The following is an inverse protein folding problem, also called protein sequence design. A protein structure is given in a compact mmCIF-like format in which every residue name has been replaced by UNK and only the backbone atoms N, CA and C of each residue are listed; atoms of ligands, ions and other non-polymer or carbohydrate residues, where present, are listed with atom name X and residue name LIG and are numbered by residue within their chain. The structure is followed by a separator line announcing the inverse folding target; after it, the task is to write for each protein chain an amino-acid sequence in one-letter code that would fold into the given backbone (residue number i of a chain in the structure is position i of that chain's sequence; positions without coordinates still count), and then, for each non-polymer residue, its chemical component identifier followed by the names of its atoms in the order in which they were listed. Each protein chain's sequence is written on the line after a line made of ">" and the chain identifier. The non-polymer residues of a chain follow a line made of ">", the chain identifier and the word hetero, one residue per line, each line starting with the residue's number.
data_IF_073129484303
#
_entry.id   IF_073129484303
#
_cell.length_a   1.000
_cell.length_b   1.000
_cell.length_c   1.000
_cell.angle_alpha   90.00
_cell.angle_beta   90.00
_cell.angle_gamma   90.00
#
_symmetry.space_group_name_H-M   'P 1'
#
loop_
_entity.id
_entity.type
_entity.pdbx_description
1 polymer ?
#
# COMPACT_ATOMS: atom_id res chain seq x y z
N UNK A 1 -46.76 28.62 3.46
CA UNK A 1 -46.05 28.54 2.34
C UNK A 1 -45.83 27.18 2.33
N UNK A 2 -46.73 26.73 1.10
CA UNK A 2 -46.49 25.64 1.27
C UNK A 2 -45.17 24.77 0.42
N UNK A 3 -44.31 24.40 1.18
CA UNK A 3 -43.12 24.00 1.00
C UNK A 3 -42.65 22.73 -0.26
N UNK A 4 -44.33 21.54 0.16
CA UNK A 4 -43.98 20.47 -0.99
C UNK A 4 -44.06 20.70 -2.44
N UNK A 5 -45.23 22.09 -2.63
CA UNK A 5 -45.59 22.55 -3.76
C UNK A 5 -44.43 23.46 -4.21
N UNK A 6 -43.44 24.32 -3.85
CA UNK A 6 -42.37 25.37 -4.34
C UNK A 6 -41.29 24.14 -4.30
N UNK A 7 -40.77 24.13 -5.60
CA UNK A 7 -40.19 23.16 -6.08
C UNK A 7 -38.64 24.26 -6.36
N UNK A 8 -38.52 25.41 -6.45
CA UNK A 8 -37.87 26.60 -5.83
C UNK A 8 -37.04 26.51 -4.61
N UNK A 9 -37.91 26.39 -3.91
CA UNK A 9 -37.49 26.59 -2.33
C UNK A 9 -37.20 25.32 -1.96
N UNK A 10 -37.57 24.15 -2.21
CA UNK A 10 -37.08 22.43 -2.18
C UNK A 10 -35.65 22.27 -2.40
N UNK A 11 -35.05 22.86 -4.21
CA UNK A 11 -34.20 22.83 -4.70
C UNK A 11 -32.89 23.85 -3.90
N UNK A 12 -33.05 24.73 -3.78
CA UNK A 12 -32.48 26.05 -2.91
C UNK A 12 -32.42 24.91 -1.45
N UNK A 13 -33.24 24.93 -0.72
CA UNK A 13 -32.83 24.35 0.25
C UNK A 13 -31.91 23.25 0.69
N UNK A 14 -31.97 22.22 -0.44
CA UNK A 14 -31.31 21.25 -0.85
C UNK A 14 -29.55 21.41 -1.26
N UNK A 15 -29.76 22.49 -2.11
CA UNK A 15 -28.47 22.85 -2.58
C UNK A 15 -27.83 23.78 -1.79
N UNK A 16 -28.32 24.18 -0.85
CA UNK A 16 -27.67 24.49 0.53
C UNK A 16 -27.03 24.23 1.38
N UNK A 17 -28.14 23.07 1.57
CA UNK A 17 -27.37 22.10 2.37
C UNK A 17 -26.23 20.94 1.99
N UNK A 18 -26.08 20.54 1.01
CA UNK A 18 -25.02 20.04 0.17
C UNK A 18 -23.85 20.74 0.48
N UNK A 19 -24.12 22.35 -0.57
CA UNK A 19 -22.64 23.69 -0.12
C UNK A 19 -22.23 23.38 1.46
N UNK A 20 -23.22 23.47 2.28
CA UNK A 20 -22.81 23.95 3.34
C UNK A 20 -22.16 22.46 3.67
N UNK A 21 -22.69 21.56 4.05
CA UNK A 21 -22.52 19.56 4.29
C UNK A 21 -21.01 19.78 3.64
N UNK A 22 -20.59 19.94 2.29
CA UNK A 22 -19.15 19.67 1.94
C UNK A 22 -18.71 20.85 2.31
N UNK A 23 -18.40 21.92 3.01
CA UNK A 23 -17.47 22.74 2.94
C UNK A 23 -17.11 22.39 4.52
N UNK A 24 -17.90 21.57 5.12
CA UNK A 24 -17.90 21.30 6.95
C UNK A 24 -17.18 19.67 6.84
N UNK A 25 -17.57 19.07 6.17
CA UNK A 25 -17.24 17.65 6.41
C UNK A 25 -16.05 17.12 4.66
N UNK A 26 -15.90 18.08 4.18
CA UNK A 26 -15.04 17.78 2.99
C UNK A 26 -13.88 18.58 2.94
N UNK A 27 -14.17 20.53 2.38
CA UNK A 27 -13.21 21.12 2.35
C UNK A 27 -12.51 21.65 3.59
N UNK A 28 -13.04 21.96 4.49
CA UNK A 28 -12.46 22.37 5.82
C UNK A 28 -11.78 21.39 6.61
N UNK A 29 -11.71 19.99 6.80
CA UNK A 29 -10.82 19.16 6.97
C UNK A 29 -9.85 18.60 5.77
N UNK A 30 -9.96 19.25 4.83
CA UNK A 30 -9.03 19.02 3.49
C UNK A 30 -7.86 20.10 3.90
N UNK A 31 -8.24 21.52 4.34
CA UNK A 31 -7.53 22.26 4.31
C UNK A 31 -6.69 22.48 5.77
N UNK A 32 -7.09 21.71 6.68
CA UNK A 32 -6.15 21.42 7.86
C UNK A 32 -5.26 20.11 7.45
N UNK A 33 -5.34 19.38 6.91
CA UNK A 33 -4.73 18.14 6.39
C UNK A 33 -3.89 18.64 5.74
N UNK A 34 -3.45 19.88 5.06
CA UNK A 34 -2.39 20.63 4.22
C UNK A 34 -1.42 21.23 5.29
N UNK A 35 -1.81 21.15 6.46
CA UNK A 35 -1.03 21.69 7.62
C UNK A 35 -0.11 20.82 8.10
N UNK A 36 -0.46 19.53 7.73
CA UNK A 36 -0.12 18.19 8.93
C UNK A 36 1.78 18.47 8.27
N UNK A 37 2.61 18.25 9.09
CA UNK A 37 3.48 17.84 9.06
C UNK A 37 4.19 16.70 9.06
N UNK A 38 4.93 16.13 8.38
CA UNK A 38 6.05 15.17 8.60
C UNK A 38 6.11 14.71 9.49
N UNK A 39 6.08 13.53 10.13
CA UNK A 39 7.00 13.04 11.15
C UNK A 39 8.57 13.50 10.76
N UNK A 40 9.45 14.11 11.99
CA UNK A 40 10.48 13.96 12.01
C UNK A 40 11.56 12.83 12.22
N UNK A 41 12.06 12.99 10.71
CA UNK A 41 12.92 11.66 9.85
C UNK A 41 11.86 11.29 8.40
N UNK A 42 10.78 11.62 8.26
CA UNK A 42 10.13 10.69 7.08
C UNK A 42 10.38 11.51 6.28
N UNK A 43 10.82 10.61 4.98
CA UNK A 43 11.31 10.90 3.81
C UNK A 43 10.43 10.45 2.42
N UNK A 44 10.71 11.48 1.37
CA UNK A 44 9.63 11.18 0.36
C UNK A 44 10.29 9.88 0.10
N UNK A 45 9.28 9.13 -0.98
CA UNK A 45 9.98 7.79 -1.13
C UNK A 45 10.05 8.63 -2.94
N UNK A 46 11.31 8.15 -3.52
CA UNK A 46 12.04 8.53 -4.77
C UNK A 46 12.71 7.13 -5.60
N UNK A 47 13.38 7.59 -6.41
CA UNK A 47 13.32 6.27 -7.66
C UNK A 47 12.79 4.70 -7.58
N UNK A 48 13.42 3.48 -6.96
CA UNK A 48 12.55 2.85 -7.30
C UNK A 48 11.51 2.11 -6.63
N UNK A 49 11.65 2.71 -5.37
CA UNK A 49 10.44 3.04 -4.61
C UNK A 49 9.26 3.62 -4.52
N UNK A 50 9.38 4.60 -5.30
CA UNK A 50 8.25 5.50 -6.26
C UNK A 50 7.36 4.88 -7.12
N UNK A 51 8.36 3.80 -7.64
CA UNK A 51 7.48 3.23 -9.33
C UNK A 51 7.28 2.37 -8.63
N UNK A 52 7.79 1.40 -7.33
CA UNK A 52 6.87 0.23 -7.15
C UNK A 52 5.69 0.88 -5.59
N UNK A 53 5.45 2.10 -5.64
CA UNK A 53 4.39 2.03 -4.95
C UNK A 53 3.27 2.56 -6.48
N UNK A 54 3.25 3.02 -7.66
CA UNK A 54 2.47 2.96 -8.69
C UNK A 54 2.28 1.75 -8.77
N UNK A 55 2.87 0.67 -8.89
CA UNK A 55 2.60 -0.84 -9.23
C UNK A 55 1.40 -1.18 -8.24
N UNK A 56 2.03 -1.15 -6.78
CA UNK A 56 1.16 -1.19 -5.72
C UNK A 56 -0.40 -0.82 -6.26
N UNK A 57 -0.10 0.26 -5.95
CA UNK A 57 -1.27 1.09 -6.49
C UNK A 57 -1.99 -0.31 -8.10
N UNK A 58 -1.60 0.03 -8.98
CA UNK A 58 -1.95 -0.64 -10.03
C UNK A 58 -2.22 -2.20 -10.02
N UNK A 59 -1.99 -2.58 -9.40
CA UNK A 59 -2.46 -4.31 -8.72
C UNK A 59 -3.48 -4.54 -7.55
N UNK A 60 -3.87 -3.03 -7.09
CA UNK A 60 -4.76 -3.31 -5.93
C UNK A 60 -4.33 -3.78 -4.71
N UNK A 61 -2.89 -3.85 -4.89
CA UNK A 61 -2.65 -4.63 -2.70
C UNK A 61 -3.50 -3.54 -1.72
N UNK A 62 -3.70 -2.68 -1.76
CA UNK A 62 -4.50 -1.88 -0.78
C UNK A 62 -5.56 -2.27 -0.67
N UNK A 63 -6.44 -3.29 -1.08
CA UNK A 63 -7.81 -4.04 -0.94
C UNK A 63 -7.74 -5.33 -0.02
N UNK A 64 -6.61 -5.67 -0.10
CA UNK A 64 -6.52 -6.73 0.89
C UNK A 64 -5.48 -6.25 1.71
N UNK A 65 -4.56 -5.40 1.58
CA UNK A 65 -3.56 -4.94 2.39
C UNK A 65 -4.17 -3.64 3.28
N UNK A 66 -3.98 -3.52 4.66
CA UNK A 66 -3.84 -2.34 5.15
C UNK A 66 -2.02 -1.36 5.17
N UNK A 67 -2.09 -0.21 5.62
CA UNK A 67 -0.94 0.67 5.57
C UNK A 67 -1.53 1.53 6.73
N UNK A 68 -2.07 1.28 7.98
CA UNK A 68 -2.71 2.07 8.77
C UNK A 68 -2.50 0.95 9.85
N UNK A 69 -1.84 1.34 10.76
CA UNK A 69 -2.19 0.93 12.46
C UNK A 69 -2.66 1.50 13.33
N UNK A 70 -4.14 0.98 14.08
CA UNK A 70 -4.93 1.75 14.78
C UNK A 70 -4.48 1.83 16.11
N UNK A 71 -4.85 2.53 16.83
CA UNK A 71 -4.00 2.88 18.43
C UNK A 71 -4.87 1.41 19.46
N UNK A 72 -5.08 0.43 18.62
CA UNK A 72 -5.83 -1.08 19.76
C UNK A 72 -4.77 -1.85 19.95
N UNK A 73 -5.03 -2.36 21.36
CA UNK A 73 -3.59 -3.64 21.42
C UNK A 73 -4.04 -5.04 20.73
N UNK A 74 -4.83 -5.16 19.48
CA UNK A 74 -4.75 -6.24 18.41
C UNK A 74 -4.03 -5.87 17.63
N UNK A 75 -3.97 -4.35 17.00
CA UNK A 75 -2.59 -3.47 16.20
C UNK A 75 -1.26 -3.68 16.53
N UNK A 76 -1.30 -3.55 18.06
CA UNK A 76 0.12 -3.50 17.96
C UNK A 76 1.27 -4.67 17.91
N UNK A 77 0.91 -5.37 17.41
CA UNK A 77 2.00 -6.91 16.49
C UNK A 77 2.41 -5.69 15.44
N UNK A 78 1.52 -4.92 14.87
CA UNK A 78 1.94 -4.17 13.33
C UNK A 78 2.62 -3.07 13.36
N UNK A 79 2.66 -2.63 14.59
CA UNK A 79 3.85 -1.10 14.90
C UNK A 79 3.06 -0.57 16.03
N UNK A 80 3.69 1.29 16.35
CA UNK A 80 2.50 1.92 16.94
C UNK A 80 1.51 2.16 16.30
N UNK A 81 0.34 3.10 16.63
CA UNK A 81 -0.39 3.22 16.15
C UNK A 81 -0.15 4.60 14.75
N UNK A 82 -0.52 4.75 13.90
CA UNK A 82 0.12 5.88 12.63
C UNK A 82 -0.93 6.80 13.30
N UNK A 83 0.03 8.03 12.36
CA UNK A 83 -0.21 9.51 12.88
C UNK A 83 -0.80 10.15 11.71
N UNK A 84 -0.92 11.56 11.59
CA UNK A 84 -1.19 12.14 10.03
C UNK A 84 0.07 12.16 9.89
N UNK A 85 1.22 12.79 10.49
CA UNK A 85 2.32 12.91 10.27
C UNK A 85 2.87 11.86 9.25
N UNK A 86 2.68 10.63 9.53
CA UNK A 86 3.49 9.23 8.74
C UNK A 86 3.03 9.62 6.94
N UNK A 87 1.73 10.58 6.60
CA UNK A 87 1.15 9.68 5.52
C UNK A 87 1.47 11.42 4.88
N UNK A 88 2.31 12.44 5.75
CA UNK A 88 2.17 13.85 5.23
C UNK A 88 2.63 14.47 3.42
N UNK A 89 3.95 12.86 3.31
CA UNK A 89 4.69 13.24 2.21
C UNK A 89 4.06 12.20 1.25
N UNK A 90 2.77 11.77 1.36
CA UNK A 90 1.98 11.00 0.33
C UNK A 90 0.56 11.18 -0.37
N UNK A 91 0.54 11.33 -1.85
CA UNK A 91 -0.70 11.87 -2.40
C UNK A 91 -0.70 10.59 -3.47
N UNK A 92 -2.45 10.25 -3.36
CA UNK A 92 -2.99 9.88 -1.53
C UNK A 92 -2.62 9.13 -1.01
N UNK A 93 -2.71 8.82 0.50
CA UNK A 93 -2.10 8.20 1.23
C UNK A 93 -2.26 6.93 0.97
N UNK A 94 -2.06 5.64 1.07
CA UNK A 94 -2.76 4.30 1.00
C UNK A 94 -2.66 4.03 1.63
N UNK A 95 -3.32 4.02 2.82
CA UNK A 95 -4.17 3.17 4.28
C UNK A 95 -4.85 1.94 3.88
N UNK A 96 -5.24 1.52 2.99
CA UNK A 96 -6.10 0.40 2.65
C UNK A 96 -7.68 0.14 2.78
N UNK A 97 -8.19 -0.77 2.40
CA UNK A 97 -9.71 -1.00 3.02
C UNK A 97 -9.95 -1.80 3.72
N UNK A 98 -9.31 -3.23 3.94
CA UNK A 98 -9.54 -4.01 4.93
C UNK A 98 -8.38 -4.85 5.19
N UNK A 99 -8.06 -5.95 6.09
CA UNK A 99 -7.22 -6.34 6.30
C UNK A 99 -7.78 -8.03 6.35
N UNK A 100 -7.71 -8.61 4.39
CA UNK A 100 -7.45 -9.90 4.39
C UNK A 100 -6.03 -11.00 4.15
N UNK A 101 -5.03 -9.54 4.36
CA UNK A 101 -3.50 -10.16 3.99
C UNK A 101 -2.96 -9.25 5.68
N UNK A 102 -2.00 -9.51 6.08
CA UNK A 102 -1.14 -8.30 7.19
C UNK A 102 -1.51 -7.09 6.79
N UNK A 103 -1.20 -6.44 7.70
CA UNK A 103 -1.04 -4.65 7.44
C UNK A 103 0.58 -4.71 7.20
N UNK A 104 0.74 -3.86 6.36
CA UNK A 104 2.40 -3.71 5.73
C UNK A 104 2.97 -2.45 6.24
N UNK A 105 2.33 -1.87 6.94
CA UNK A 105 3.09 -0.43 7.51
C UNK A 105 4.26 -0.56 8.26
N UNK A 106 5.04 -2.14 8.49
CA UNK A 106 6.08 -1.93 8.82
C UNK A 106 6.69 -3.05 8.53
N UNK A 107 6.04 -3.61 7.10
CA UNK A 107 6.16 -4.55 6.56
C UNK A 107 8.30 -4.78 6.30
N UNK A 108 8.98 -3.97 5.69
CA UNK A 108 10.00 -2.85 5.56
C UNK A 108 11.36 -3.65 6.69
N UNK A 109 10.43 -3.87 7.99
CA UNK A 109 11.30 -4.11 9.33
C UNK A 109 10.65 -5.32 9.40
N UNK A 110 9.58 -6.08 8.97
CA UNK A 110 8.81 -7.46 9.59
C UNK A 110 9.59 -8.29 8.77
N UNK A 111 9.77 -7.99 7.57
CA UNK A 111 10.19 -9.28 6.32
C UNK A 111 10.83 -8.27 5.52
N UNK A 112 12.15 -7.55 6.25
CA UNK A 112 13.23 -6.97 4.65
C UNK A 112 14.12 -7.94 3.82
N UNK A 113 13.71 -9.38 3.70
CA UNK A 113 14.61 -10.06 3.03
C UNK A 113 14.15 -9.95 1.73
N UNK A 114 15.00 -9.14 0.12
CA UNK A 114 14.40 -9.01 -0.75
C UNK A 114 14.04 -10.46 -1.86
N UNK A 115 14.86 -11.48 -1.36
CA UNK A 115 14.84 -12.65 -2.21
C UNK A 115 13.09 -13.17 -1.51
N UNK A 116 12.79 -13.25 -0.10
CA UNK A 116 11.66 -13.46 0.54
C UNK A 116 10.22 -13.46 -0.15
N UNK A 117 10.53 -11.48 -0.35
CA UNK A 117 9.40 -11.11 -0.64
C UNK A 117 8.97 -11.33 -2.30
N UNK A 118 9.95 -11.75 -3.32
CA UNK A 118 10.06 -11.78 -4.74
C UNK A 118 9.25 -13.08 -4.57
N UNK A 119 9.78 -13.75 -3.95
CA UNK A 119 9.60 -14.98 -4.07
C UNK A 119 8.02 -15.49 -3.56
N UNK A 120 7.26 -14.62 -2.49
CA UNK A 120 5.88 -14.32 -2.26
C UNK A 120 5.53 -13.86 -3.47
N UNK A 121 5.56 -12.88 -4.11
CA UNK A 121 5.44 -12.28 -5.12
C UNK A 121 4.75 -13.00 -6.41
N UNK A 122 6.15 -14.02 -6.43
CA UNK A 122 5.55 -15.08 -7.74
C UNK A 122 4.53 -15.99 -7.12
N UNK A 123 4.96 -16.42 -5.74
CA UNK A 123 4.13 -17.32 -5.13
C UNK A 123 3.96 -17.50 -4.21
N UNK A 124 2.83 -16.69 -3.71
CA UNK A 124 2.57 -16.76 -1.60
C UNK A 124 2.75 -18.20 -1.03
N UNK A 125 2.69 -19.07 -1.70
CA UNK A 125 2.27 -20.50 -1.18
C UNK A 125 3.42 -20.93 -1.02
N UNK A 126 4.65 -20.46 -1.77
CA UNK A 126 5.82 -21.05 -2.15
C UNK A 126 6.77 -20.82 -0.44
N UNK A 127 6.39 -19.91 0.73
CA UNK A 127 6.60 -19.37 1.67
C UNK A 127 5.60 -19.05 2.28
N UNK A 128 4.21 -18.97 2.35
CA UNK A 128 3.28 -19.27 3.09
C UNK A 128 2.01 -20.39 2.36
N UNK A 129 1.92 -21.39 2.92
CA UNK A 129 1.88 -22.65 2.33
C UNK A 129 -0.65 -22.52 2.23
N UNK A 130 -0.88 -21.46 3.41
CA UNK A 130 -1.89 -21.37 3.62
C UNK A 130 -2.27 -19.94 2.91
N UNK A 131 -1.19 -19.46 2.38
CA UNK A 131 -2.07 -17.85 1.47
C UNK A 131 -2.99 -17.88 0.61
N UNK A 132 -3.68 -17.14 1.01
CA UNK A 132 -4.90 -16.61 -0.22
C UNK A 132 -4.14 -15.37 -1.23
N UNK A 133 -2.85 -15.07 -0.83
CA UNK A 133 -2.37 -14.09 -1.96
C UNK A 133 -2.60 -14.80 -3.25
N UNK A 134 -3.03 -13.63 -4.26
CA UNK A 134 -2.50 -14.38 -5.57
C UNK A 134 -1.20 -14.24 -6.10
N UNK A 135 -0.55 -15.04 -6.98
CA UNK A 135 0.38 -14.66 -7.51
C UNK A 135 0.47 -13.59 -8.60
N UNK A 136 2.13 -13.06 -8.62
CA UNK A 136 2.16 -11.95 -10.08
C UNK A 136 2.70 -12.65 -11.14
N UNK A 137 2.83 -13.60 -11.70
CA UNK A 137 4.00 -14.13 -12.42
C UNK A 137 4.40 -13.33 -13.54
N UNK A 138 3.64 -12.17 -13.76
CA UNK A 138 4.28 -11.26 -15.04
C UNK A 138 5.31 -10.36 -14.67
N UNK A 139 5.23 -10.44 -13.52
CA UNK A 139 6.63 -9.57 -12.58
C UNK A 139 7.94 -10.68 -13.01
N UNK A 140 8.14 -11.61 -13.27
CA UNK A 140 9.27 -12.81 -13.81
C UNK A 140 9.38 -13.18 -15.11
N UNK A 141 10.18 -13.48 -15.16
CA UNK A 141 10.61 -14.48 -16.54
C UNK A 141 11.40 -15.69 -16.26
N UNK A 142 11.31 -16.20 -17.16
CA UNK A 142 11.86 -17.52 -17.17
C UNK A 142 13.11 -18.18 -18.37
N UNK A 143 14.12 -18.27 -18.09
CA UNK A 143 15.86 -18.30 -18.45
C UNK A 143 16.33 -19.72 -18.00
N UNK A 144 16.52 -20.49 -19.03
CA UNK A 144 17.36 -21.85 -19.47
C UNK A 144 18.81 -21.47 -18.52
N UNK A 145 19.31 -20.58 -19.35
CA UNK A 145 20.63 -19.78 -18.94
C UNK A 145 20.24 -18.32 -18.55
N UNK A 146 20.75 -18.21 -17.18
CA UNK A 146 20.99 -16.76 -16.44
C UNK A 146 21.97 -16.04 -16.68
N UNK A 147 21.83 -14.72 -17.11
CA UNK A 147 23.07 -14.00 -16.93
C UNK A 147 23.27 -13.57 -15.71
N UNK A 148 24.58 -13.35 -15.27
CA UNK A 148 25.37 -12.63 -14.05
C UNK A 148 24.42 -11.37 -13.24
N UNK A 149 23.57 -10.63 -14.39
CA UNK A 149 23.21 -9.92 -13.62
C UNK A 149 21.88 -10.05 -13.06
N UNK A 150 21.17 -11.18 -13.89
CA UNK A 150 19.74 -11.88 -13.43
C UNK A 150 19.32 -11.67 -12.06
N UNK A 151 18.37 -10.86 -11.28
CA UNK A 151 18.08 -11.28 -10.04
C UNK A 151 17.15 -12.45 -9.85
N UNK A 152 18.07 -13.76 -9.76
CA UNK A 152 17.42 -14.86 -9.20
C UNK A 152 17.06 -15.73 -8.22
N UNK A 153 15.41 -15.87 -8.45
CA UNK A 153 14.33 -15.72 -7.35
C UNK A 153 14.33 -17.45 -7.42
N UNK A 154 14.38 -18.16 -5.97
CA UNK A 154 15.03 -19.66 -6.12
C UNK A 154 13.11 -19.79 -5.61
N UNK A 155 12.69 -20.58 -6.72
CA UNK A 155 11.19 -20.95 -6.42
C UNK A 155 11.26 -22.81 -6.50
N UNK A 156 10.83 -23.61 -5.36
CA UNK A 156 10.52 -24.51 -5.48
C UNK A 156 10.32 -25.43 -6.71
N UNK A 157 11.18 -26.66 -6.89
CA UNK A 157 10.58 -27.83 -7.79
C UNK A 157 8.90 -28.09 -7.53
N UNK A 158 8.52 -27.88 -9.39
CA UNK A 158 6.64 -27.89 -9.10
C UNK A 158 6.43 -26.71 -9.05
N UNK A 159 6.73 -25.61 -8.50
CA UNK A 159 6.16 -24.25 -8.42
C UNK A 159 6.81 -23.43 -9.75
N UNK A 160 7.56 -24.05 -10.18
CA UNK A 160 8.22 -23.34 -11.97
C UNK A 160 7.97 -24.05 -13.25
N UNK A 161 8.20 -24.03 -13.94
CA UNK A 161 8.59 -24.24 -15.78
C UNK A 161 9.63 -25.06 -15.32
N UNK A 162 9.77 -26.82 -15.74
CA UNK A 162 10.98 -28.04 -15.54
C UNK A 162 12.03 -26.96 -16.25
N UNK A 163 13.08 -26.85 -15.88
CA UNK A 163 14.58 -26.55 -16.52
C UNK A 163 14.61 -24.86 -16.29
N UNK A 164 13.90 -24.53 -15.72
CA UNK A 164 13.74 -22.89 -16.20
C UNK A 164 14.11 -22.46 -14.61
N UNK A 165 15.06 -21.19 -14.98
CA UNK A 165 14.64 -20.18 -13.78
C UNK A 165 14.54 -19.37 -13.67
N UNK A 166 13.45 -19.00 -12.38
CA UNK A 166 12.45 -17.49 -12.30
C UNK A 166 13.68 -16.11 -12.32
N UNK A 167 13.41 -15.83 -13.23
CA UNK A 167 14.36 -14.27 -13.22
C UNK A 167 13.39 -12.91 -12.65
N UNK A 168 13.48 -12.30 -11.69
CA UNK A 168 12.73 -11.04 -11.42
C UNK A 168 12.73 -9.98 -12.69
N UNK A 169 11.67 -9.04 -12.72
CA UNK A 169 11.62 -7.86 -13.35
C UNK A 169 12.24 -6.77 -12.23
N UNK A 170 12.26 -5.77 -13.39
CA UNK A 170 12.43 -4.66 -12.68
C UNK A 170 11.19 -4.21 -12.05
N UNK A 171 10.25 -4.22 -11.95
CA UNK A 171 8.95 -3.94 -11.91
C UNK A 171 8.81 -5.41 -10.14
N UNK A 172 8.79 -6.48 -10.63
CA UNK A 172 9.26 -7.04 -9.19
C UNK A 172 9.80 -6.52 -8.00
N UNK A 173 11.23 -6.14 -8.41
CA UNK A 173 11.92 -5.29 -7.95
C UNK A 173 11.36 -3.60 -7.20
N UNK A 174 10.79 -3.00 -8.05
CA UNK A 174 10.31 -2.26 -7.71
C UNK A 174 9.36 -1.80 -6.14
N UNK A 175 8.81 -2.90 -6.51
CA UNK A 175 7.59 -3.17 -5.86
C UNK A 175 8.08 -3.60 -4.46
N UNK A 176 9.13 -4.75 -4.70
CA UNK A 176 9.88 -5.25 -3.35
C UNK A 176 10.77 -4.08 -2.61
N UNK A 177 11.04 -2.47 -3.30
CA UNK A 177 11.99 -1.63 -2.95
C UNK A 177 10.76 -0.77 -2.04
N UNK A 178 9.76 -0.39 -2.72
CA UNK A 178 8.46 0.19 -1.86
C UNK A 178 8.02 -0.22 -0.73
N UNK A 179 7.73 -1.87 -0.95
CA UNK A 179 7.16 -2.46 0.64
C UNK A 179 8.61 -2.57 1.42
N UNK A 180 10.01 -2.51 1.49
CA UNK A 180 10.67 -1.85 1.88
C UNK A 180 10.95 -0.96 2.62
N UNK A 181 10.67 0.12 1.89
CA UNK A 181 10.20 1.80 2.59
C UNK A 181 9.61 1.83 3.34
N UNK A 182 8.60 0.83 3.64
CA UNK A 182 7.31 0.99 4.52
C UNK A 182 7.70 0.86 5.97
N UNK A 183 7.95 0.99 6.56
CA UNK A 183 8.32 1.58 8.21
C UNK A 183 7.78 2.83 8.67
N UNK A 184 7.44 2.74 10.24
CA UNK A 184 7.23 3.48 10.67
C UNK A 184 8.69 4.26 11.40
N UNK A 185 8.72 6.02 11.52
CA UNK A 185 9.96 6.54 12.17
C UNK A 185 9.46 6.57 13.93
N UNK A 186 10.11 6.08 14.61
CA UNK A 186 10.46 6.43 16.41
C UNK A 186 9.95 7.89 16.30
N UNK A 187 8.75 8.23 17.37
CA UNK A 187 8.50 9.28 17.49
C UNK A 187 9.35 9.30 18.93
N UNK A 188 10.26 10.11 19.13
CA UNK A 188 11.21 10.46 20.47
C UNK A 188 10.23 11.60 20.79
N UNK A 189 9.42 11.33 22.10
CA UNK A 189 8.58 11.99 23.16
C UNK A 189 9.21 13.07 23.47
#
# INVERSE_FOLDING_TARGET
>A
MNLHTNHKAIIGMAAGLFLTLSLFIAVFPALEAEKTLPTPGLQALSGDALLGRELYLKEGCGVCHTQFVRDLPVDAPWGRGSIAGDYALEDPPLLGTQRTGPDLTNVGLRQSSEIWNLIHLYNPRAVVTTSIMPGYPWYFEFKSNPQPSDIIVPIPDGMKPPQQTVIARTEAIQIVRYLQSLRQIEVLE
#
